data_IF_867799729544
#
_entry.id   IF_867799729544
#
_cell.length_a   1.000
_cell.length_b   1.000
_cell.length_c   1.000
_cell.angle_alpha   90.00
_cell.angle_beta   90.00
_cell.angle_gamma   90.00
#
_symmetry.space_group_name_H-M   'P 1'
#
loop_
_entity.id
_entity.type
_entity.pdbx_description
1 polymer ?
#
# COMPACT_ATOMS: atom_id res chain seq x y z
N UNK A 1 -0.98 5.73 13.15
CA UNK A 1 -2.15 5.44 12.68
C UNK A 1 -2.35 4.00 13.36
N UNK A 2 -3.94 4.40 13.44
CA UNK A 2 -4.81 3.46 14.26
C UNK A 2 -4.31 1.93 13.89
N UNK A 3 -4.28 1.19 15.24
CA UNK A 3 -4.41 -0.26 14.84
C UNK A 3 -4.71 -1.17 14.81
N UNK A 4 -6.14 -0.29 14.67
CA UNK A 4 -7.65 -1.25 14.94
C UNK A 4 -8.42 -0.44 13.36
N UNK A 5 -7.78 -0.84 12.68
CA UNK A 5 -8.95 -0.30 10.90
C UNK A 5 -8.12 -1.57 10.30
N UNK A 6 -9.47 -2.11 9.92
CA UNK A 6 -9.57 -3.72 9.42
C UNK A 6 -9.12 -3.08 8.18
N UNK A 7 -8.19 -4.49 6.94
CA UNK A 7 -8.05 -3.90 5.92
C UNK A 7 -9.23 -3.57 4.83
N UNK A 8 -9.10 -3.02 3.95
CA UNK A 8 -10.07 -3.19 3.23
C UNK A 8 -10.26 -4.48 2.30
N UNK A 9 -11.62 -4.68 2.26
CA UNK A 9 -11.84 -6.22 1.30
C UNK A 9 -11.62 -6.47 -0.15
N UNK A 10 -11.40 -5.34 -0.89
CA UNK A 10 -11.60 -5.64 -2.07
C UNK A 10 -10.13 -5.67 -2.19
N UNK A 11 -8.63 -4.66 -1.55
CA UNK A 11 -7.54 -4.85 -1.42
C UNK A 11 -7.40 -6.21 -0.94
N UNK A 12 -7.74 -6.80 0.08
CA UNK A 12 -7.57 -8.31 0.83
C UNK A 12 -7.91 -9.15 -0.11
N UNK A 13 -9.04 -9.00 -1.46
CA UNK A 13 -9.25 -9.83 -2.49
C UNK A 13 -8.51 -9.95 -3.58
N UNK A 14 -7.94 -8.64 -3.98
CA UNK A 14 -6.95 -8.46 -4.90
C UNK A 14 -5.93 -8.65 -4.29
N UNK A 15 -4.84 -8.93 -3.30
CA UNK A 15 -3.64 -9.17 -3.19
C UNK A 15 -3.91 -10.89 -2.79
N UNK A 16 -4.86 -11.25 -2.80
CA UNK A 16 -5.11 -13.00 -2.45
C UNK A 16 -4.94 -13.67 -3.94
N UNK A 17 -5.70 -12.87 -4.89
CA UNK A 17 -6.06 -13.28 -6.25
C UNK A 17 -4.51 -13.30 -7.00
N UNK A 18 -3.76 -12.07 -6.83
CA UNK A 18 -2.68 -11.92 -7.56
C UNK A 18 -1.01 -12.66 -6.78
N UNK A 19 -1.51 -13.30 -5.56
CA UNK A 19 -0.37 -13.88 -5.09
C UNK A 19 -0.55 -15.71 -5.73
N UNK A 20 -1.61 -15.86 -6.37
CA UNK A 20 -1.64 -17.04 -6.93
C UNK A 20 -0.66 -17.10 -7.82
N UNK A 21 -0.46 -16.08 -8.99
CA UNK A 21 0.65 -15.63 -9.84
C UNK A 21 1.73 -14.57 -9.98
N UNK A 22 1.77 -14.13 -8.81
CA UNK A 22 2.60 -13.14 -8.12
C UNK A 22 3.50 -13.28 -7.19
N UNK A 23 4.85 -13.08 -7.32
CA UNK A 23 5.29 -12.86 -5.88
C UNK A 23 4.56 -11.67 -5.33
N UNK A 24 4.31 -11.39 -3.76
CA UNK A 24 3.65 -10.04 -3.19
C UNK A 24 4.89 -8.95 -2.85
N UNK A 25 4.80 -8.20 -2.80
CA UNK A 25 5.65 -6.79 -2.55
C UNK A 25 4.85 -5.37 -1.88
N UNK A 26 5.18 -5.32 -0.38
CA UNK A 26 4.32 -4.43 0.01
C UNK A 26 5.44 -3.11 -0.02
N UNK A 27 4.75 -2.21 -0.40
CA UNK A 27 5.53 -0.83 -0.02
C UNK A 27 4.66 0.42 0.85
N UNK A 28 5.14 0.92 1.34
CA UNK A 28 4.87 1.97 2.86
C UNK A 28 5.52 2.80 2.83
N UNK A 29 4.83 3.89 2.73
CA UNK A 29 5.43 4.99 3.39
C UNK A 29 5.65 5.67 4.98
N UNK A 30 5.20 4.46 5.32
CA UNK A 30 5.49 4.29 7.06
C UNK A 30 7.05 4.19 7.35
N UNK A 31 7.47 4.73 8.24
CA UNK A 31 8.78 4.59 8.71
C UNK A 31 9.57 3.41 8.85
N UNK A 32 10.43 2.93 8.95
CA UNK A 32 11.68 1.70 9.04
C UNK A 32 10.93 0.93 10.75
N UNK A 33 10.79 2.13 11.79
CA UNK A 33 10.47 2.23 13.04
C UNK A 33 8.87 1.38 13.34
N UNK A 34 8.39 1.37 12.29
CA UNK A 34 7.01 0.62 12.54
C UNK A 34 7.31 -0.94 11.52
N UNK A 35 8.57 -1.32 11.42
CA UNK A 35 8.06 -2.94 10.63
C UNK A 35 7.91 -3.71 11.51
N UNK A 36 7.66 -4.09 12.34
CA UNK A 36 7.22 -5.04 13.27
C UNK A 36 5.96 -5.20 13.56
N UNK A 37 5.18 -3.78 13.71
CA UNK A 37 3.60 -3.55 13.71
C UNK A 37 2.71 -3.41 12.29
N UNK A 38 3.82 -3.69 11.17
CA UNK A 38 3.00 -3.72 9.78
C UNK A 38 3.01 -5.15 9.55
N UNK A 39 4.37 -5.91 10.14
CA UNK A 39 4.98 -7.42 9.51
C UNK A 39 3.52 -8.06 10.96
N UNK A 40 3.31 -7.57 11.90
CA UNK A 40 2.70 -8.26 12.81
C UNK A 40 0.99 -8.23 12.34
N UNK A 41 0.38 -6.79 11.74
CA UNK A 41 -1.02 -6.65 11.50
C UNK A 41 -0.82 -7.42 9.91
N UNK A 42 -0.25 -7.58 8.92
CA UNK A 42 -0.44 -8.26 7.81
C UNK A 42 -0.19 -9.42 8.16
N UNK A 43 0.46 -10.14 9.19
CA UNK A 43 0.19 -11.45 9.14
C UNK A 43 -1.57 -11.77 9.93
N UNK A 44 -1.60 -11.26 11.13
CA UNK A 44 -2.53 -10.99 11.97
C UNK A 44 -4.29 -11.38 10.72
N UNK A 45 -4.18 -10.34 9.72
CA UNK A 45 -5.31 -10.66 9.12
C UNK A 45 -5.04 -11.81 7.70
N UNK A 46 -3.63 -12.36 7.72
CA UNK A 46 -3.55 -13.16 6.97
C UNK A 46 -3.56 -13.35 5.74
N UNK A 47 -2.60 -12.24 5.52
CA UNK A 47 -2.55 -11.49 4.06
C UNK A 47 -0.73 -11.96 3.49
N UNK A 48 -0.78 -12.30 2.51
CA UNK A 48 0.07 -13.40 1.32
C UNK A 48 1.26 -12.99 1.85
N UNK A 49 2.23 -13.45 2.47
CA UNK A 49 3.83 -13.24 2.61
C UNK A 49 4.84 -12.54 1.34
N UNK A 50 5.53 -11.17 1.66
CA UNK A 50 5.31 -10.67 0.99
C UNK A 50 6.86 -9.87 1.32
N UNK A 51 7.77 -9.16 0.58
CA UNK A 51 8.97 -8.26 1.18
C UNK A 51 8.03 -6.83 1.44
N UNK A 52 8.41 -6.25 2.46
CA UNK A 52 8.06 -4.97 2.91
C UNK A 52 9.44 -3.94 3.18
N UNK A 53 9.00 -2.84 2.07
CA UNK A 53 9.84 -1.94 1.48
C UNK A 53 9.25 -0.62 2.59
N UNK A 54 9.93 -0.24 3.20
CA UNK A 54 9.44 1.35 4.08
C UNK A 54 10.55 2.17 3.49
N UNK A 55 9.88 3.50 4.55
CA UNK A 55 10.74 4.93 4.27
C UNK A 55 11.67 4.47 5.80
N UNK A 56 13.28 5.00 5.05
CA UNK A 56 13.98 5.66 6.09
C UNK A 56 13.95 6.29 7.43
N UNK A 57 13.96 6.00 8.54
CA UNK A 57 13.58 6.58 9.51
C UNK A 57 13.61 8.07 9.62
N UNK A 58 15.02 8.38 9.11
CA UNK A 58 15.36 9.78 8.80
C UNK A 58 14.69 10.34 7.92
N UNK A 59 14.40 9.93 6.69
CA UNK A 59 13.74 10.22 5.81
C UNK A 59 12.44 10.46 5.81
N UNK A 60 12.18 12.14 5.39
CA UNK A 60 11.38 13.31 5.69
C UNK A 60 10.95 13.71 4.21
N UNK A 61 11.50 12.92 2.91
CA UNK A 61 10.58 13.33 1.90
C UNK A 61 9.01 12.69 1.38
N UNK A 62 8.33 13.00 0.89
CA UNK A 62 7.29 12.77 0.73
C UNK A 62 7.25 10.91 0.11
N UNK A 63 6.32 10.00 0.28
CA UNK A 63 6.18 8.38 0.14
C UNK A 63 6.23 8.12 -1.37
N UNK A 64 5.99 9.26 -2.30
CA UNK A 64 5.69 9.22 -3.95
C UNK A 64 7.20 8.83 -4.05
N UNK A 65 8.17 9.31 -3.46
CA UNK A 65 9.60 9.40 -3.60
C UNK A 65 10.70 8.18 -3.39
N UNK A 66 10.12 7.76 -2.26
CA UNK A 66 10.84 6.65 -1.57
C UNK A 66 9.93 5.17 -2.76
N UNK A 67 8.65 5.60 -2.71
CA UNK A 67 7.67 4.62 -3.13
C UNK A 67 8.30 4.20 -4.78
N UNK A 68 8.54 5.11 -5.42
CA UNK A 68 8.79 5.11 -7.25
C UNK A 68 10.71 4.97 -7.47
N UNK A 69 11.24 4.94 -5.93
CA UNK A 69 12.72 4.68 -6.04
C UNK A 69 12.62 3.46 -6.03
N UNK A 70 11.85 2.65 -5.20
CA UNK A 70 12.06 0.71 -4.68
C UNK A 70 11.52 0.36 -5.92
N UNK A 71 10.38 0.98 -6.38
CA UNK A 71 9.85 0.19 -7.62
C UNK A 71 10.52 0.16 -9.25
N UNK A 72 11.45 0.97 -9.29
CA UNK A 72 12.55 1.39 -10.26
C UNK A 72 13.36 0.18 -9.50
N UNK A 73 14.05 0.22 -8.31
CA UNK A 73 14.77 -0.88 -8.26
C UNK A 73 14.16 -2.21 -8.54
N UNK A 74 13.30 -2.49 -7.95
CA UNK A 74 12.58 -3.48 -8.53
C UNK A 74 12.42 -4.20 -9.98
N UNK A 75 12.22 -3.50 -10.58
CA UNK A 75 11.75 -3.16 -12.08
C UNK A 75 13.53 -3.71 -12.98
N UNK A 76 14.11 -3.69 -12.05
CA UNK A 76 16.17 -3.52 -12.88
C UNK A 76 16.22 -5.12 -12.59
N UNK A 77 15.82 -6.04 -11.44
CA UNK A 77 15.91 -7.45 -11.67
C UNK A 77 14.73 -8.23 -12.39
N UNK A 78 13.54 -7.80 -11.70
CA UNK A 78 12.04 -8.55 -12.09
C UNK A 78 10.78 -7.30 -12.48
N UNK A 79 10.45 -8.68 -13.95
CA UNK A 79 9.15 -7.77 -13.85
C UNK A 79 7.94 -7.25 -13.22
N UNK A 80 7.52 -6.02 -12.77
CA UNK A 80 6.39 -5.81 -11.98
C UNK A 80 5.06 -5.50 -13.25
N UNK A 81 4.69 -6.66 -12.66
CA UNK A 81 3.47 -6.83 -13.44
C UNK A 81 2.16 -5.91 -12.96
N UNK A 82 2.33 -5.29 -12.14
CA UNK A 82 1.18 -3.80 -11.54
C UNK A 82 1.72 -3.40 -10.00
N UNK A 83 1.58 -2.21 -10.38
CA UNK A 83 1.49 -1.55 -8.66
C UNK A 83 0.19 -1.00 -8.87
N UNK A 84 -0.72 -1.71 -7.23
CA UNK A 84 -1.84 -0.99 -6.66
C UNK A 84 -1.20 -0.06 -5.68
N UNK A 85 -1.98 1.48 -5.60
CA UNK A 85 -2.03 2.18 -4.39
C UNK A 85 -2.43 3.50 -4.57
N UNK A 86 -3.27 4.21 -3.75
CA UNK A 86 -4.44 5.07 -3.34
C UNK A 86 -4.04 6.05 -3.36
N UNK A 87 -2.57 6.46 -3.13
CA UNK A 87 -2.05 8.03 -3.17
C UNK A 87 -2.26 8.60 -5.16
N UNK A 88 -3.14 9.21 -5.71
CA UNK A 88 -3.19 9.34 -6.94
C UNK A 88 -2.06 9.92 -7.40
N UNK A 89 -0.89 10.52 -6.89
CA UNK A 89 0.80 10.92 -6.83
C UNK A 89 1.45 10.51 -7.30
N UNK A 90 1.48 9.34 -6.45
CA UNK A 90 1.83 7.79 -6.49
C UNK A 90 2.08 7.36 -7.79
N UNK A 91 0.32 7.07 -8.18
CA UNK A 91 -0.13 6.78 -9.39
C UNK A 91 0.58 7.75 -11.01
N UNK A 92 0.38 8.52 -10.53
CA UNK A 92 1.04 9.48 -11.17
C UNK A 92 2.49 9.36 -11.88
N UNK A 93 2.90 9.07 -10.82
CA UNK A 93 4.95 9.73 -10.95
C UNK A 93 4.93 7.77 -11.56
N UNK A 94 4.19 7.25 -11.32
CA UNK A 94 4.75 5.41 -11.70
C UNK A 94 4.41 5.15 -13.10
N UNK A 95 2.80 5.18 -13.29
CA UNK A 95 2.42 5.36 -14.51
C UNK A 95 3.56 6.17 -15.65
N UNK A 96 3.89 7.59 -15.61
CA UNK A 96 5.38 8.42 -15.99
C UNK A 96 6.30 7.33 -16.54
N UNK A 97 6.47 6.78 -15.28
CA UNK A 97 7.80 5.30 -14.96
C UNK A 97 7.28 4.89 -16.09
N UNK A 98 6.42 4.46 -16.60
CA UNK A 98 5.76 2.99 -17.48
C UNK A 98 5.59 2.29 -16.94
N UNK A 99 4.83 1.91 -15.67
CA UNK A 99 4.24 1.06 -15.17
C UNK A 99 3.62 1.34 -15.17
N UNK A 100 2.52 -0.24 -15.31
CA UNK A 100 1.36 -0.39 -15.09
C UNK A 100 0.78 -0.25 -13.50
N UNK A 101 0.15 0.48 -13.49
CA UNK A 101 -0.65 0.85 -12.42
C UNK A 101 -2.92 0.57 -11.89
N UNK A 102 -2.89 -0.16 -11.26
CA UNK A 102 -4.28 -0.14 -10.51
C UNK A 102 -4.33 0.67 -9.49
N UNK A 103 -5.32 1.58 -9.87
CA UNK A 103 -5.85 2.76 -8.59
C UNK A 103 -6.93 2.01 -7.75
N UNK A 104 -6.20 2.70 -6.23
CA UNK A 104 -7.10 1.61 -5.36
C UNK A 104 -8.53 2.67 -5.34
N UNK A 105 -9.21 2.96 -5.64
CA UNK A 105 -10.16 4.23 -5.75
C UNK A 105 -11.10 3.72 -4.31
N UNK A 106 -11.14 2.04 -4.19
CA UNK A 106 -11.83 2.15 -3.11
C UNK A 106 -11.50 2.41 -1.13
N UNK A 107 -10.24 3.17 -1.94
CA UNK A 107 -10.07 3.50 0.10
C UNK A 107 -10.48 4.87 -0.18
N UNK A 108 -10.27 5.78 -1.06
CA UNK A 108 -11.00 6.92 -0.65
C UNK A 108 -12.39 6.91 -0.18
N UNK A 109 -13.08 5.95 -0.94
CA UNK A 109 -14.97 5.63 -0.65
C UNK A 109 -14.87 5.24 0.84
N UNK A 110 -13.66 4.10 1.10
CA UNK A 110 -13.84 3.62 2.72
C UNK A 110 -13.66 4.34 3.63
N UNK A 111 -12.42 5.77 2.90
CA UNK A 111 -12.16 6.90 4.45
C UNK A 111 -13.18 7.99 4.20
N UNK A 112 -14.07 8.08 3.09
CA UNK A 112 -15.51 9.07 3.22
C UNK A 112 -16.57 8.19 3.90
N UNK A 113 -16.93 7.04 3.54
CA UNK A 113 -17.86 6.17 4.70
C UNK A 113 -17.09 6.34 5.93
N UNK A 114 -16.24 6.06 6.30
CA UNK A 114 -15.82 6.06 7.50
C UNK A 114 -16.23 8.05 8.18
N UNK A 115 -15.41 8.42 7.62
CA UNK A 115 -15.88 10.07 7.87
C UNK A 115 -17.41 10.18 8.02
N UNK A 116 -18.45 9.64 7.55
CA UNK A 116 -19.44 9.95 7.59
C UNK A 116 -20.24 9.07 8.75
N UNK A 117 -19.63 7.62 8.89
CA UNK A 117 -19.99 6.62 10.24
C UNK A 117 -19.36 7.77 11.71
N UNK A 118 -18.40 8.21 11.64
CA UNK A 118 -18.35 9.01 12.82
C UNK A 118 -18.72 10.59 13.25
N UNK A 119 -19.46 11.19 11.83
CA UNK A 119 -20.26 12.59 12.29
C UNK A 119 -21.75 11.75 12.27
N UNK A 120 -21.75 10.75 12.02
CA UNK A 120 -23.65 10.08 12.43
C UNK A 120 -23.44 9.49 14.16
N UNK A 121 -22.19 9.07 14.40
CA UNK A 121 -22.21 8.32 15.44
C UNK A 121 -22.11 9.41 16.89
N UNK A 122 -21.97 10.46 16.69
CA UNK A 122 -21.60 11.46 17.38
C UNK A 122 -23.17 12.49 17.41
N UNK A 123 -24.10 11.73 18.12
CA UNK A 123 -25.00 12.53 18.81
C UNK A 123 -26.02 11.48 19.98
#
# INVERSE_FOLDING_TARGET
AAPHDPPLAEGVALVRESAKECQIVYLTGRPERCRRDTLDWLAAHGLPEGAVHMRGNADRRPARRTKLEILRRLARTREVRVLVDDDELVCDDAERAGFTVLRARWAARSAELRVAQEREGRT
#
